data_IF_834308540763
#
_entry.id   IF_834308540763
#
_cell.length_a   1.000
_cell.length_b   1.000
_cell.length_c   1.000
_cell.angle_alpha   90.00
_cell.angle_beta   90.00
_cell.angle_gamma   90.00
#
_symmetry.space_group_name_H-M   'P 1'
#
loop_
_entity.id
_entity.type
_entity.pdbx_description
1 polymer ?
#
# COMPACT_ATOMS: atom_id res chain seq x y z
N UNK A 1 39.47 5.35 -2.64
CA UNK A 1 38.70 6.17 -1.80
C UNK A 1 37.85 4.74 -0.99
N UNK A 2 38.20 4.07 -0.35
CA UNK A 2 37.10 2.76 -0.15
C UNK A 2 36.71 3.42 1.18
N UNK A 3 35.32 3.72 0.82
CA UNK A 3 34.27 3.92 1.67
C UNK A 3 33.54 2.71 2.34
N UNK A 4 33.11 2.97 3.20
CA UNK A 4 32.03 1.18 3.99
C UNK A 4 31.47 0.67 3.11
N UNK A 5 30.91 -0.76 3.02
CA UNK A 5 29.59 -1.13 2.18
C UNK A 5 28.40 -0.74 2.67
N UNK A 6 28.20 0.20 1.96
CA UNK A 6 26.49 1.05 2.43
C UNK A 6 25.78 0.06 1.31
N UNK A 7 24.73 -0.30 2.22
CA UNK A 7 23.93 -0.79 1.32
C UNK A 7 22.69 -0.97 2.51
N UNK A 8 21.37 -0.90 1.82
CA UNK A 8 19.99 -1.07 2.52
C UNK A 8 19.48 -2.61 2.05
N UNK A 9 18.87 -2.35 3.12
CA UNK A 9 17.82 -4.07 3.62
C UNK A 9 16.58 -4.20 3.43
N UNK A 10 15.50 -4.43 2.91
CA UNK A 10 14.14 -5.53 2.74
C UNK A 10 14.03 -6.85 3.26
N UNK A 11 12.89 -6.88 3.29
CA UNK A 11 12.72 -8.41 3.68
C UNK A 11 11.72 -9.18 2.81
N UNK A 12 11.55 -10.46 2.12
CA UNK A 12 10.39 -10.81 1.54
C UNK A 12 9.99 -11.86 2.42
N UNK A 13 8.79 -12.08 2.92
CA UNK A 13 8.26 -13.66 3.30
C UNK A 13 7.29 -14.05 2.97
N UNK A 14 6.80 -15.37 3.25
CA UNK A 14 5.68 -16.02 2.58
C UNK A 14 4.89 -16.46 3.42
N UNK A 15 3.67 -16.95 2.79
CA UNK A 15 2.26 -16.88 3.15
C UNK A 15 1.63 -18.07 3.00
N UNK A 16 0.59 -18.80 3.50
CA UNK A 16 0.06 -19.63 2.91
C UNK A 16 -1.33 -19.94 2.96
N UNK A 17 -2.39 -19.15 2.20
CA UNK A 17 -3.80 -19.17 2.22
C UNK A 17 -4.38 -20.40 1.82
N UNK A 18 -5.16 -21.19 2.43
CA UNK A 18 -6.06 -22.35 2.36
C UNK A 18 -7.45 -22.36 1.69
N UNK A 19 -8.32 -22.68 0.99
CA UNK A 19 -9.89 -22.68 0.80
C UNK A 19 -10.21 -24.09 0.05
N UNK A 20 -11.57 -23.62 0.64
CA UNK A 20 -12.14 -24.83 0.28
C UNK A 20 -12.88 -24.51 -1.33
N UNK A 21 -12.07 -25.11 -2.60
CA UNK A 21 -12.38 -24.41 -4.22
C UNK A 21 -13.93 -24.65 -4.31
N UNK A 22 -14.68 -25.62 -3.40
CA UNK A 22 -16.31 -25.13 -4.32
C UNK A 22 -16.87 -24.06 -3.19
N UNK A 23 -16.36 -24.00 -2.12
CA UNK A 23 -16.79 -23.14 -1.24
C UNK A 23 -16.14 -22.22 -0.87
N UNK A 24 -15.40 -21.21 -1.26
CA UNK A 24 -13.85 -20.35 -0.46
C UNK A 24 -14.29 -19.39 -0.04
N UNK A 25 -15.95 -19.65 0.88
CA UNK A 25 -16.20 -18.48 1.71
C UNK A 25 -16.35 -19.41 3.29
N UNK A 26 -16.24 -20.50 2.75
CA UNK A 26 -16.53 -21.70 3.82
C UNK A 26 -15.48 -22.07 4.79
N UNK A 27 -14.94 -21.39 5.52
CA UNK A 27 -13.60 -21.96 6.34
C UNK A 27 -12.30 -21.34 5.75
N UNK A 28 -12.31 -19.95 5.34
CA UNK A 28 -10.72 -19.84 4.67
C UNK A 28 -9.65 -19.72 5.77
N UNK A 29 -8.40 -20.00 5.35
CA UNK A 29 -7.82 -20.08 6.85
C UNK A 29 -6.43 -19.43 6.17
N UNK A 30 -5.01 -18.90 6.84
CA UNK A 30 -4.19 -18.17 6.39
C UNK A 30 -3.34 -18.65 7.16
N UNK A 31 -1.75 -19.25 6.92
CA UNK A 31 -0.79 -19.21 7.81
C UNK A 31 0.25 -18.27 7.47
N UNK A 32 0.77 -17.88 7.86
CA UNK A 32 2.82 -17.37 7.79
C UNK A 32 3.59 -18.31 7.72
N UNK A 33 4.80 -18.51 7.19
CA UNK A 33 5.95 -19.57 6.90
C UNK A 33 6.69 -18.47 7.83
N UNK A 34 7.66 -19.95 8.10
CA UNK A 34 8.79 -19.51 8.84
C UNK A 34 9.84 -19.04 8.12
N UNK A 35 9.94 -19.16 6.89
CA UNK A 35 11.42 -18.51 6.37
C UNK A 35 10.88 -16.93 5.62
N UNK A 36 12.37 -16.44 5.54
CA UNK A 36 12.40 -14.65 5.49
C UNK A 36 13.67 -14.74 4.27
N UNK A 37 13.63 -14.13 3.15
CA UNK A 37 14.58 -13.64 2.09
C UNK A 37 14.66 -12.20 2.68
N UNK A 38 16.63 -12.18 2.69
CA UNK A 38 16.43 -10.87 2.29
C UNK A 38 16.60 -9.91 1.24
N UNK A 39 16.32 -8.90 0.84
CA UNK A 39 16.74 -8.57 -0.46
C UNK A 39 17.63 -7.24 -0.34
N UNK A 40 18.68 -6.64 -1.26
CA UNK A 40 19.87 -6.13 -1.00
C UNK A 40 19.81 -5.10 -1.84
N UNK A 41 20.22 -3.95 -1.88
CA UNK A 41 20.49 -2.82 -2.51
C UNK A 41 21.20 -1.94 -1.88
N UNK A 42 22.20 -1.40 -3.43
CA UNK A 42 23.31 -0.31 -2.91
C UNK A 42 22.82 0.91 -3.12
N UNK A 43 21.91 0.94 -3.77
CA UNK A 43 21.06 2.74 -4.62
C UNK A 43 20.16 2.61 -3.12
N UNK A 44 20.24 4.20 -2.97
CA UNK A 44 19.58 4.61 -2.09
C UNK A 44 19.29 6.45 -2.73
N UNK A 45 18.57 7.11 -1.89
CA UNK A 45 18.59 8.71 -2.26
C UNK A 45 18.46 8.99 -0.43
N UNK A 46 19.73 10.06 -0.48
CA UNK A 46 19.77 10.92 0.86
C UNK A 46 19.95 10.04 2.55
N UNK A 47 20.61 9.05 1.79
CA UNK A 47 21.76 7.77 2.66
C UNK A 47 19.93 6.70 3.14
N UNK A 48 18.61 6.52 2.47
CA UNK A 48 18.05 6.20 2.61
C UNK A 48 17.65 5.01 1.35
N UNK A 49 16.98 3.88 1.48
CA UNK A 49 16.64 2.95 0.19
C UNK A 49 16.09 1.79 0.79
N UNK A 50 15.43 1.11 0.03
CA UNK A 50 15.10 -0.28 0.36
C UNK A 50 13.81 -0.43 1.41
N UNK A 51 13.34 0.86 1.45
CA UNK A 51 12.05 1.57 2.47
C UNK A 51 10.78 0.63 1.28
N UNK A 52 10.90 -0.72 0.65
CA UNK A 52 9.88 -0.98 -0.01
C UNK A 52 8.43 -1.01 0.27
N UNK A 53 7.23 -0.58 -0.35
CA UNK A 53 6.19 0.18 0.50
C UNK A 53 5.00 -0.21 -0.22
N UNK A 54 5.16 -1.62 -1.47
CA UNK A 54 4.19 -2.16 -1.90
C UNK A 54 4.70 -3.50 -2.56
N UNK A 55 4.40 -4.32 -3.09
CA UNK A 55 4.75 -5.69 -4.02
C UNK A 55 3.37 -6.09 -5.22
N UNK A 56 3.72 -6.27 -6.20
CA UNK A 56 2.70 -6.76 -7.42
C UNK A 56 3.20 -7.48 -8.38
N UNK A 57 2.82 -7.92 -8.77
CA UNK A 57 2.28 -8.59 -9.99
C UNK A 57 2.51 -8.07 -11.53
N UNK A 58 2.96 -7.30 -12.41
CA UNK A 58 2.26 -6.87 -13.48
C UNK A 58 3.38 -7.19 -14.51
N UNK A 59 2.81 -7.71 -15.95
CA UNK A 59 3.35 -8.36 -16.50
C UNK A 59 4.67 -9.46 -17.01
N UNK A 60 4.22 -10.73 -15.92
CA UNK A 60 4.84 -11.33 -15.27
C UNK A 60 6.23 -11.20 -14.45
N UNK A 61 5.90 -10.17 -13.93
CA UNK A 61 7.13 -9.69 -12.76
C UNK A 61 6.74 -9.29 -11.80
N UNK A 62 7.56 -9.81 -10.59
CA UNK A 62 7.12 -8.96 -9.02
C UNK A 62 7.80 -7.73 -8.72
N UNK A 63 7.06 -6.91 -9.09
CA UNK A 63 7.72 -5.68 -9.13
C UNK A 63 7.34 -4.79 -7.12
N UNK A 64 7.80 -4.02 -7.06
CA UNK A 64 8.80 -3.46 -5.23
C UNK A 64 8.66 -2.12 -5.95
N UNK A 65 8.39 -1.14 -4.69
CA UNK A 65 8.73 -0.18 -4.76
C UNK A 65 9.39 0.81 -4.07
N UNK A 66 10.40 1.55 -3.50
CA UNK A 66 11.36 2.10 -2.70
C UNK A 66 10.80 3.77 -2.74
N UNK A 67 9.73 3.60 -1.35
CA UNK A 67 9.47 5.41 -1.43
C UNK A 67 10.20 6.38 -1.19
N UNK A 68 11.63 6.12 -0.89
CA UNK A 68 12.74 7.46 -0.93
C UNK A 68 13.28 7.46 -1.99
N UNK A 69 13.80 6.65 -3.01
CA UNK A 69 14.24 6.59 -4.28
C UNK A 69 13.56 7.13 -5.52
N UNK A 70 12.09 6.63 -5.30
CA UNK A 70 11.39 6.66 -6.10
C UNK A 70 11.57 4.95 -7.35
N UNK A 71 12.47 4.35 -6.99
CA UNK A 71 13.03 3.02 -7.99
C UNK A 71 12.02 2.29 -7.62
N UNK A 72 11.22 1.76 -8.74
CA UNK A 72 10.65 0.35 -8.90
C UNK A 72 11.74 -1.08 -9.25
N UNK A 73 11.65 -1.92 -8.60
CA UNK A 73 12.19 -2.94 -8.45
C UNK A 73 11.94 -4.19 -9.14
N UNK A 74 12.21 -4.92 -9.71
CA UNK A 74 11.57 -6.16 -10.48
C UNK A 74 12.31 -7.36 -9.26
N UNK A 75 11.95 -8.23 -8.44
CA UNK A 75 12.56 -9.46 -7.79
C UNK A 75 12.71 -10.26 -8.54
N UNK A 76 13.59 -11.09 -9.11
CA UNK A 76 13.82 -11.86 -9.70
C UNK A 76 14.37 -13.05 -8.76
N UNK A 77 13.44 -14.30 -8.93
CA UNK A 77 14.10 -15.16 -8.29
C UNK A 77 13.95 -15.48 -6.63
N UNK A 78 12.57 -14.24 -6.11
CA UNK A 78 12.70 -14.31 -4.89
C UNK A 78 13.57 -13.67 -3.76
N UNK A 79 14.72 -13.07 -4.48
CA UNK A 79 16.09 -12.86 -3.66
C UNK A 79 16.84 -11.81 -4.14
N UNK A 80 16.02 -11.34 -5.55
CA UNK A 80 17.57 -10.32 -6.66
C UNK A 80 16.30 -9.10 -6.63
N UNK A 81 17.04 -8.22 -6.11
CA UNK A 81 16.48 -6.75 -6.70
C UNK A 81 17.31 -6.12 -8.05
N UNK A 82 16.19 -6.05 -9.32
CA UNK A 82 16.97 -5.10 -10.20
C UNK A 82 16.12 -3.87 -10.35
N UNK A 83 16.90 -2.57 -10.17
CA UNK A 83 16.30 -1.49 -10.65
C UNK A 83 15.64 -1.62 -12.12
N UNK A 84 13.70 -1.12 -12.30
CA UNK A 84 13.46 -1.07 -13.50
C UNK A 84 12.71 0.31 -14.09
N UNK A 85 12.61 0.85 -13.15
CA UNK A 85 11.87 2.10 -13.79
C UNK A 85 12.40 3.00 -12.22
N UNK A 86 12.12 4.50 -12.41
CA UNK A 86 12.90 5.68 -11.74
C UNK A 86 11.69 6.53 -11.70
N UNK A 87 11.26 6.90 -10.96
CA UNK A 87 10.10 7.46 -10.48
C UNK A 87 10.15 8.23 -10.18
N UNK A 88 10.08 10.08 -10.85
CA UNK A 88 10.29 11.45 -10.10
C UNK A 88 8.77 12.08 -9.46
N UNK A 89 8.82 12.56 -8.40
CA UNK A 89 7.92 13.14 -7.91
C UNK A 89 7.02 13.90 -8.11
N UNK A 90 5.48 14.01 -7.79
CA UNK A 90 4.69 15.01 -8.14
C UNK A 90 4.24 14.54 -9.72
N UNK A 91 4.11 15.80 -10.60
CA UNK A 91 4.55 15.47 -12.15
C UNK A 91 5.45 14.68 -12.79
N UNK A 92 6.33 14.38 -12.26
CA UNK A 92 7.17 13.56 -12.53
C UNK A 92 8.85 14.62 -13.24
N UNK A 93 8.63 15.83 -12.99
CA UNK A 93 9.62 16.90 -13.13
C UNK A 93 10.26 17.26 -11.97
N UNK A 94 10.24 16.58 -11.04
CA UNK A 94 11.04 17.24 -9.07
C UNK A 94 12.20 16.55 -9.15
N UNK A 95 13.43 16.50 -8.75
CA UNK A 95 14.46 16.10 -8.25
C UNK A 95 14.18 14.84 -6.99
N UNK A 96 13.36 14.92 -6.50
CA UNK A 96 13.33 13.78 -5.57
C UNK A 96 12.73 12.83 -5.87
N UNK A 97 12.46 11.53 -5.53
CA UNK A 97 12.09 10.39 -5.77
C UNK A 97 10.61 10.23 -5.69
N UNK A 98 9.63 9.90 -5.98
CA UNK A 98 7.88 9.42 -5.91
C UNK A 98 8.14 8.80 -4.91
N UNK A 99 7.44 8.86 -3.63
CA UNK A 99 6.72 8.11 -2.82
C UNK A 99 5.79 7.57 -3.26
N UNK A 100 6.13 6.12 -3.57
CA UNK A 100 4.66 5.19 -3.91
C UNK A 100 4.23 4.31 -3.06
N UNK A 101 3.29 4.56 -2.48
CA UNK A 101 2.55 4.16 -0.80
C UNK A 101 1.92 2.22 -1.61
N UNK A 102 1.77 2.63 -2.89
CA UNK A 102 0.50 1.84 -3.16
C UNK A 102 0.22 1.09 -4.82
N UNK A 103 0.02 0.05 -5.02
CA UNK A 103 0.20 -0.07 -6.57
C UNK A 103 -1.16 -1.51 -7.12
N UNK A 104 -1.35 -1.04 -8.33
CA UNK A 104 -2.26 -1.73 -8.65
C UNK A 104 -2.32 -2.25 -9.95
N UNK A 105 -2.91 -3.07 -11.00
CA UNK A 105 -3.12 -3.51 -12.24
C UNK A 105 -4.64 -2.91 -12.93
N UNK A 106 -4.46 -1.90 -13.54
CA UNK A 106 -6.08 -1.75 -14.40
C UNK A 106 -5.73 -1.24 -16.06
N UNK A 107 -6.47 -2.29 -16.82
CA UNK A 107 -6.32 -2.17 -18.38
C UNK A 107 -5.32 -2.48 -18.69
N UNK A 108 -4.23 -3.59 -17.69
CA UNK A 108 -3.26 -3.81 -18.47
C UNK A 108 -1.71 -2.83 -18.50
N UNK A 109 -2.15 -1.90 -17.03
CA UNK A 109 -1.37 -0.63 -16.98
C UNK A 109 -1.18 -1.22 -15.66
N UNK A 110 0.41 -1.30 -15.20
CA UNK A 110 0.34 -1.02 -13.49
C UNK A 110 -0.36 0.97 -13.51
N UNK A 111 -0.36 1.56 -12.02
CA UNK A 111 -0.56 2.18 -11.22
C UNK A 111 0.00 2.07 -9.90
N UNK A 112 0.66 2.98 -9.67
CA UNK A 112 1.63 3.87 -8.30
C UNK A 112 1.01 4.68 -8.26
N UNK A 113 0.46 5.09 -6.93
CA UNK A 113 0.25 6.41 -6.39
C UNK A 113 0.97 6.40 -4.74
N UNK A 114 0.79 7.71 -4.32
CA UNK A 114 1.46 7.93 -3.16
C UNK A 114 0.07 8.39 -2.62
N UNK A 115 0.77 8.93 -0.85
CA UNK A 115 -0.32 9.14 0.27
C UNK A 115 -1.85 9.82 -0.31
N UNK A 116 -2.15 10.42 -1.53
CA UNK A 116 -3.72 10.39 -1.25
C UNK A 116 -3.94 12.00 -0.27
N UNK A 117 -2.91 12.76 0.09
CA UNK A 117 -3.22 13.80 0.94
C UNK A 117 -2.07 14.74 0.53
N UNK A 118 -2.07 16.26 0.87
CA UNK A 118 -1.48 17.26 0.64
C UNK A 118 -0.24 17.16 1.57
N UNK A 119 1.27 17.38 1.02
CA UNK A 119 1.59 17.55 2.10
C UNK A 119 2.23 18.49 2.61
N UNK A 120 2.39 18.16 4.21
CA UNK A 120 1.98 19.15 5.32
C UNK A 120 3.82 19.26 5.91
N UNK A 121 4.18 20.80 6.00
CA UNK A 121 5.43 21.20 6.56
C UNK A 121 5.09 22.14 7.37
N UNK A 122 5.52 21.94 9.31
CA UNK A 122 5.53 23.20 9.75
C UNK A 122 3.67 23.63 9.98
N UNK A 123 2.85 22.75 9.83
CA UNK A 123 1.66 23.35 9.91
C UNK A 123 0.71 23.56 8.75
N UNK A 124 1.59 23.49 7.61
CA UNK A 124 0.96 24.48 6.32
C UNK A 124 0.93 23.68 4.93
N UNK A 125 -0.11 23.36 4.46
CA UNK A 125 0.64 22.99 2.54
C UNK A 125 1.24 23.12 2.04
N UNK A 126 2.50 22.98 1.83
CA UNK A 126 3.57 23.27 1.24
C UNK A 126 3.66 22.61 -0.25
N UNK A 127 3.40 21.66 -0.31
CA UNK A 127 3.07 21.31 -1.97
C UNK A 127 1.54 19.84 -2.10
N UNK A 128 1.67 19.38 -3.43
CA UNK A 128 0.12 18.62 -3.51
C UNK A 128 0.82 17.15 -4.29
N UNK A 129 2.14 17.18 -4.05
CA UNK A 129 3.22 15.69 -4.85
C UNK A 129 1.78 14.61 -4.79
N UNK A 130 2.43 14.39 -3.25
CA UNK A 130 1.15 12.85 -2.37
C UNK A 130 -0.01 12.84 -3.44
N UNK A 131 -0.62 13.71 -3.80
CA UNK A 131 -2.32 13.49 -5.01
C UNK A 131 -1.61 12.55 -6.17
N UNK A 132 -0.56 12.91 -6.86
CA UNK A 132 -0.28 12.22 -7.69
C UNK A 132 0.03 10.94 -7.43
N UNK A 133 -0.32 9.80 -9.34
CA UNK A 133 0.24 8.49 -9.60
C UNK A 133 0.83 8.76 -10.28
N UNK A 134 1.52 7.31 -10.53
CA UNK A 134 2.68 7.37 -12.00
C UNK A 134 1.81 5.83 -12.85
N UNK A 135 1.58 6.52 -14.13
CA UNK A 135 1.08 4.70 -14.53
C UNK A 135 2.17 4.81 -15.58
N UNK A 136 2.41 2.90 -15.36
CA UNK A 136 2.86 2.70 -16.90
C UNK A 136 2.50 1.31 -17.52
N UNK A 137 2.64 1.70 -19.15
CA UNK A 137 1.80 1.00 -19.77
C UNK A 137 2.94 -0.05 -20.65
N UNK A 138 2.41 -0.87 -21.39
CA UNK A 138 3.32 -1.91 -22.12
C UNK A 138 4.09 -1.39 -23.05
N UNK A 139 4.55 0.03 -23.53
CA UNK A 139 5.53 0.75 -23.82
C UNK A 139 6.45 1.19 -22.98
N UNK A 140 6.46 0.80 -21.46
CA UNK A 140 7.23 1.34 -20.79
C UNK A 140 7.58 2.60 -20.49
N UNK A 141 6.53 3.71 -20.85
CA UNK A 141 6.30 5.02 -20.67
C UNK A 141 5.84 4.70 -19.40
N UNK A 142 6.27 6.12 -18.30
CA UNK A 142 5.65 6.60 -17.25
C UNK A 142 4.55 7.60 -17.80
N UNK A 143 3.49 7.69 -16.98
CA UNK A 143 2.60 8.85 -17.22
C UNK A 143 2.57 9.57 -16.58
N UNK A 144 2.98 10.48 -15.56
CA UNK A 144 2.04 11.36 -14.41
C UNK A 144 0.69 11.96 -14.44
N UNK A 145 0.30 11.43 -13.31
CA UNK A 145 -1.67 12.07 -13.62
C UNK A 145 -2.14 12.54 -12.43
N UNK A 146 -2.53 13.92 -12.17
CA UNK A 146 -3.05 14.07 -10.76
C UNK A 146 -3.96 13.59 -10.97
N UNK A 147 -4.45 12.79 -9.40
CA UNK A 147 -5.57 12.24 -8.76
C UNK A 147 -6.27 12.85 -7.76
N UNK A 148 -6.34 14.56 -7.67
CA UNK A 148 -6.74 14.94 -6.42
C UNK A 148 -8.51 15.02 -6.59
N UNK A 149 -8.89 14.83 -7.74
CA UNK A 149 -10.57 14.47 -7.94
C UNK A 149 -10.94 13.48 -6.92
N UNK A 150 -9.99 12.02 -7.03
CA UNK A 150 -10.47 11.05 -6.89
C UNK A 150 -10.32 11.11 -5.31
N UNK A 151 -9.10 11.26 -4.53
CA UNK A 151 -8.98 11.78 -3.19
C UNK A 151 -9.61 12.38 -2.69
N UNK A 152 -10.13 13.61 -3.23
CA UNK A 152 -11.41 14.65 -2.18
C UNK A 152 -12.66 14.19 -2.99
N UNK A 153 -12.89 13.23 -3.50
CA UNK A 153 -14.52 12.57 -3.45
C UNK A 153 -14.89 11.73 -2.48
N UNK A 154 -13.49 11.06 -2.36
CA UNK A 154 -13.28 10.11 -1.06
C UNK A 154 -13.16 10.52 0.19
N UNK A 155 -12.58 11.80 0.18
CA UNK A 155 -12.43 12.26 1.57
C UNK A 155 -13.94 13.10 1.76
N UNK A 156 -14.50 13.62 0.79
CA UNK A 156 -16.00 13.96 1.24
C UNK A 156 -17.01 13.50 1.64
N UNK A 157 -16.84 11.93 0.85
CA UNK A 157 -17.75 10.87 0.86
C UNK A 157 -17.98 10.23 2.66
N UNK A 158 -16.59 10.30 2.63
CA UNK A 158 -16.36 9.06 4.38
C UNK A 158 -16.66 10.37 5.13
N UNK A 159 -16.64 11.88 4.99
CA UNK A 159 -17.21 12.88 6.00
C UNK A 159 -15.67 13.40 6.55
N UNK A 160 -14.38 13.21 6.35
CA UNK A 160 -13.20 13.20 6.71
C UNK A 160 -12.39 15.14 5.89
N UNK A 161 -13.35 15.65 6.25
CA UNK A 161 -13.29 16.95 4.92
C UNK A 161 -12.04 17.85 6.09
N UNK A 162 -11.46 18.59 4.96
CA UNK A 162 -10.48 19.27 4.85
C UNK A 162 -10.66 20.34 6.49
N UNK A 163 -10.01 20.53 7.53
CA UNK A 163 -8.67 20.22 7.50
C UNK A 163 -8.22 18.46 7.72
N UNK A 164 -9.58 17.63 8.14
CA UNK A 164 -9.22 16.24 8.14
C UNK A 164 -8.83 15.87 6.70
N UNK A 165 -8.24 14.36 6.62
CA UNK A 165 -7.56 13.68 5.54
C UNK A 165 -7.28 11.89 5.75
N UNK A 166 -7.29 11.57 4.89
CA UNK A 166 -7.41 10.08 4.77
C UNK A 166 -5.91 9.35 3.95
N UNK A 167 -4.93 8.95 4.64
CA UNK A 167 -4.07 8.40 4.14
C UNK A 167 -3.98 7.08 3.59
N UNK A 168 -3.84 6.77 2.43
CA UNK A 168 -3.40 5.39 1.03
C UNK A 168 -2.79 5.06 1.19
N UNK A 169 -2.16 3.62 1.36
CA UNK A 169 -1.71 2.60 1.32
C UNK A 169 -1.79 1.29 0.53
N UNK A 170 -3.10 1.15 0.53
CA UNK A 170 -3.98 -0.24 -0.03
C UNK A 170 -5.13 0.43 -0.86
N UNK A 171 -4.52 0.17 -2.08
CA UNK A 171 -5.96 0.32 -3.12
C UNK A 171 -5.52 -0.62 -4.14
N UNK A 172 -6.41 -1.13 -4.71
CA UNK A 172 -7.17 -2.08 -5.66
C UNK A 172 -7.83 -1.63 -6.70
N UNK A 173 -7.64 -2.27 -8.01
CA UNK A 173 -8.42 -1.91 -9.09
C UNK A 173 -9.12 -3.56 -9.34
N UNK A 174 -10.67 -3.64 -9.11
CA UNK A 174 -11.43 -4.28 -8.86
C UNK A 174 -11.92 -4.91 -10.48
N UNK A 175 -11.46 -5.86 -11.36
CA UNK A 175 -11.48 -5.61 -12.34
C UNK A 175 -12.88 -6.06 -12.70
N UNK A 176 -13.72 -7.45 -12.26
CA UNK A 176 -14.82 -7.51 -12.15
C UNK A 176 -15.84 -6.60 -11.91
N UNK A 177 -15.76 -5.77 -11.08
CA UNK A 177 -17.12 -4.70 -10.89
C UNK A 177 -16.72 -3.60 -11.02
N UNK A 178 -15.41 -3.42 -11.62
CA UNK A 178 -14.56 -2.43 -12.47
C UNK A 178 -14.88 -0.61 -12.14
N UNK A 179 -14.37 -1.67 -10.59
CA UNK A 179 -14.37 0.04 -9.34
C UNK A 179 -13.04 0.16 -8.48
N UNK A 180 -12.25 1.25 -8.12
CA UNK A 180 -11.09 1.09 -7.72
C UNK A 180 -11.73 0.46 -5.90
N UNK A 181 -11.05 -0.26 -5.17
CA UNK A 181 -11.09 -0.26 -4.04
C UNK A 181 -10.17 0.23 -2.73
N UNK A 182 -10.68 0.78 -1.66
CA UNK A 182 -9.80 1.31 -0.64
C UNK A 182 -9.27 0.42 0.53
N UNK A 183 -8.34 0.68 1.30
CA UNK A 183 -8.56 0.08 2.49
C UNK A 183 -7.61 1.25 3.27
N UNK A 184 -7.87 2.57 3.52
CA UNK A 184 -7.22 3.79 3.89
C UNK A 184 -6.34 3.38 5.44
N UNK A 185 -5.20 3.58 5.27
CA UNK A 185 -4.32 3.22 6.32
C UNK A 185 -4.74 3.98 7.56
N UNK A 186 -4.98 5.78 7.53
CA UNK A 186 -5.52 6.22 8.61
C UNK A 186 -6.31 7.20 8.22
N UNK A 187 -7.29 7.78 9.10
CA UNK A 187 -8.23 8.42 8.66
C UNK A 187 -8.98 9.26 9.83
N UNK A 188 -8.73 10.93 9.65
CA UNK A 188 -8.82 12.04 11.00
C UNK A 188 -9.73 13.06 10.03
N UNK A 189 -10.50 13.75 11.45
CA UNK A 189 -11.15 14.87 11.11
C UNK A 189 -10.18 15.85 11.43
N UNK A 190 -8.97 15.58 12.59
CA UNK A 190 -8.23 16.43 12.89
C UNK A 190 -7.13 17.10 11.54
N UNK A 191 -6.78 18.11 11.58
CA UNK A 191 -5.15 18.48 11.06
C UNK A 191 -4.30 17.51 11.00
N UNK A 192 -3.56 17.13 10.02
CA UNK A 192 -2.70 16.56 9.92
C UNK A 192 -1.40 16.73 10.86
N UNK A 193 -0.52 15.82 11.88
CA UNK A 193 0.50 15.74 12.28
C UNK A 193 0.73 14.77 12.38
N UNK A 194 2.53 14.33 12.39
CA UNK A 194 2.53 12.93 12.30
C UNK A 194 2.29 11.86 13.92
N UNK A 195 2.07 12.88 14.78
CA UNK A 195 1.59 12.40 16.14
C UNK A 195 0.02 11.74 15.84
N UNK A 196 -0.33 12.69 15.46
CA UNK A 196 -2.27 12.45 15.26
C UNK A 196 -2.20 11.12 14.12
N UNK A 197 -1.17 11.34 13.00
CA UNK A 197 -1.20 10.46 11.96
C UNK A 197 -1.02 9.00 12.82
N UNK A 198 0.02 8.70 13.67
CA UNK A 198 0.16 7.10 14.42
C UNK A 198 -1.05 6.73 15.16
N UNK A 199 -1.75 7.81 15.49
CA UNK A 199 -3.03 7.13 16.30
C UNK A 199 -4.64 7.29 15.50
N UNK A 200 -4.21 7.50 14.44
CA UNK A 200 -5.51 7.80 13.45
C UNK A 200 -5.81 5.98 12.42
N UNK A 201 -5.12 5.13 12.57
CA UNK A 201 -6.08 4.11 12.49
C UNK A 201 -7.42 4.24 12.02
N UNK A 202 -7.87 3.52 10.75
CA UNK A 202 -9.13 2.87 10.26
C UNK A 202 -9.61 1.70 10.32
N UNK A 203 -10.90 1.26 9.66
CA UNK A 203 -11.40 0.11 9.49
C UNK A 203 -11.91 0.13 8.13
N UNK A 204 -12.19 1.24 7.66
CA UNK A 204 -12.90 1.54 6.50
C UNK A 204 -12.54 0.68 5.33
N UNK A 205 -13.68 -0.10 4.13
CA UNK A 205 -13.20 -0.77 3.04
C UNK A 205 -14.78 0.23 2.16
N UNK A 206 -13.74 0.95 1.23
CA UNK A 206 -14.22 1.87 0.54
C UNK A 206 -14.54 1.31 -0.90
N UNK A 207 -15.12 1.32 -1.87
CA UNK A 207 -15.06 1.06 -3.04
C UNK A 207 -15.95 1.99 -3.93
N UNK A 208 -15.15 2.45 -5.09
CA UNK A 208 -15.96 3.73 -5.95
C UNK A 208 -15.82 3.13 -7.50
N UNK A 209 -16.76 3.65 -8.12
CA UNK A 209 -16.03 3.01 -10.07
C UNK A 209 -15.59 4.81 -10.22
N UNK A 210 -15.58 4.98 -11.66
CA UNK A 210 -14.18 5.94 -12.27
C UNK A 210 -15.47 7.19 -12.25
N UNK A 211 -16.76 6.85 -12.34
CA UNK A 211 -17.54 7.81 -12.56
C UNK A 211 -18.54 8.72 -11.22
N UNK A 212 -17.96 8.04 -10.20
CA UNK A 212 -18.09 8.22 -8.62
C UNK A 212 -19.76 7.63 -8.47
N UNK A 213 -20.65 7.00 -9.56
CA UNK A 213 -21.76 7.03 -9.36
C UNK A 213 -21.89 5.75 -8.55
N UNK A 214 -21.21 4.39 -8.36
CA UNK A 214 -21.16 3.44 -7.28
C UNK A 214 -20.44 3.89 -6.59
N UNK A 215 -20.88 3.81 -5.11
CA UNK A 215 -20.17 4.16 -3.84
C UNK A 215 -20.51 2.48 -3.11
N UNK A 216 -19.51 1.99 -2.65
CA UNK A 216 -19.43 1.44 -0.82
C UNK A 216 -19.00 1.58 0.17
N UNK A 217 -19.35 1.95 1.16
CA UNK A 217 -18.58 1.65 2.55
C UNK A 217 -18.83 1.13 3.25
N UNK A 218 -18.14 -0.15 3.68
CA UNK A 218 -18.35 -0.26 4.86
C UNK A 218 -17.17 -0.51 6.08
N UNK A 219 -17.28 -1.33 7.36
CA UNK A 219 -15.86 -1.45 8.15
C UNK A 219 -15.70 -2.58 8.63
N UNK A 220 -14.38 -2.86 8.37
CA UNK A 220 -13.85 -4.31 8.71
C UNK A 220 -13.20 -4.49 10.07
N UNK A 221 -14.08 -5.46 10.84
CA UNK A 221 -13.96 -5.36 12.26
C UNK A 221 -13.85 -4.09 12.66
N UNK A 222 -13.70 -4.11 14.37
CA UNK A 222 -13.54 -3.01 15.04
C UNK A 222 -12.19 -1.94 14.54
N UNK A 223 -12.13 -0.57 15.37
CA UNK A 223 -11.89 0.29 14.78
C UNK A 223 -10.61 0.38 15.86
N UNK A 224 -9.20 0.14 15.46
CA UNK A 224 -7.72 0.23 16.05
C UNK A 224 -6.99 1.32 15.44
N UNK A 225 -6.95 2.30 16.99
CA UNK A 225 -5.93 3.88 16.25
C UNK A 225 -4.58 3.21 16.12
N UNK A 226 -3.69 2.40 16.63
CA UNK A 226 -2.47 1.87 16.73
C UNK A 226 -2.36 1.16 15.43
N UNK A 227 -3.19 0.26 14.54
CA UNK A 227 -3.32 -0.05 13.11
C UNK A 227 -3.64 0.52 11.94
N UNK A 228 -2.99 0.44 10.98
CA UNK A 228 -3.04 0.95 9.84
C UNK A 228 -3.18 -0.06 8.43
N UNK A 229 -4.08 -0.07 7.79
CA UNK A 229 -3.60 -0.83 6.95
C UNK A 229 -2.78 -0.31 5.49
N UNK A 230 -2.07 -1.58 5.05
CA UNK A 230 -0.79 -0.91 4.25
C UNK A 230 -0.65 -1.56 2.99
N UNK A 231 -1.26 -2.99 2.86
CA UNK A 231 -1.54 -3.43 1.21
C UNK A 231 -2.53 -4.10 1.59
N UNK A 232 -3.31 -4.76 0.77
CA UNK A 232 -4.60 -5.81 0.18
C UNK A 232 -4.33 -6.29 -1.23
N UNK A 233 -4.90 -7.48 -1.07
CA UNK A 233 -5.42 -8.40 -2.70
C UNK A 233 -6.27 -8.84 -2.25
N UNK A 234 -7.80 -9.14 -3.86
CA UNK A 234 -8.71 -9.77 -4.13
C UNK A 234 -7.67 -11.38 -3.84
N UNK A 235 -8.75 -12.03 -3.22
CA UNK A 235 -7.86 -13.85 -3.32
C UNK A 235 -8.41 -14.26 -4.76
N UNK A 236 -7.70 -14.66 -5.46
CA UNK A 236 -8.00 -15.42 -6.52
C UNK A 236 -8.90 -16.65 -6.65
N UNK A 237 -9.95 -16.27 -8.00
CA UNK A 237 -10.91 -17.44 -7.52
C UNK A 237 -12.33 -17.42 -6.90
N UNK A 238 -12.22 -16.13 -6.20
CA UNK A 238 -13.02 -15.67 -5.25
C UNK A 238 -14.28 -14.52 -5.90
N UNK A 239 -14.10 -14.52 -7.30
CA UNK A 239 -14.78 -13.50 -8.00
C UNK A 239 -15.06 -11.93 -7.33
N UNK A 240 -13.61 -11.61 -6.51
CA UNK A 240 -13.42 -10.52 -5.61
C UNK A 240 -14.39 -10.07 -4.83
N UNK A 241 -14.62 -11.29 -3.82
CA UNK A 241 -15.42 -11.47 -2.96
C UNK A 241 -14.61 -11.93 -1.56
N UNK A 242 -13.49 -12.55 -1.35
CA UNK A 242 -12.67 -12.80 -0.54
C UNK A 242 -10.99 -11.78 -0.24
N UNK A 243 -10.96 -11.18 0.81
CA UNK A 243 -9.46 -10.34 0.47
C UNK A 243 -8.57 -11.09 1.48
N UNK A 244 -7.16 -10.78 1.44
CA UNK A 244 -6.24 -10.76 2.24
C UNK A 244 -5.66 -9.15 2.66
N UNK A 245 -5.79 -8.66 4.15
CA UNK A 245 -5.02 -7.44 4.25
C UNK A 245 -3.82 -7.48 4.85
N UNK A 246 -3.14 -6.56 4.91
CA UNK A 246 -1.78 -6.69 6.38
C UNK A 246 -2.56 -4.79 7.05
N UNK A 247 -2.12 -5.10 8.56
CA UNK A 247 -2.20 -3.80 9.30
C UNK A 247 -0.61 -3.85 9.40
N UNK A 248 -0.02 -2.94 9.87
CA UNK A 248 1.35 -2.55 9.94
C UNK A 248 0.70 -1.61 11.57
N UNK A 249 1.27 -1.65 12.79
CA UNK A 249 1.52 -0.94 13.71
C UNK A 249 2.58 -0.66 13.67
N UNK A 250 2.94 0.65 13.52
CA UNK A 250 4.08 1.61 13.90
C UNK A 250 4.30 2.64 14.77
N UNK A 251 5.51 2.21 15.40
CA UNK A 251 5.94 2.67 16.93
C UNK A 251 6.52 4.53 15.83
N UNK A 252 6.53 5.65 17.25
CA UNK A 252 7.65 6.74 16.87
C UNK A 252 8.58 6.26 16.72
N UNK A 253 9.79 7.13 15.90
CA UNK A 253 10.66 6.93 15.40
C UNK A 253 11.87 6.87 16.82
N UNK A 254 11.48 7.03 17.72
CA UNK A 254 12.28 7.25 19.06
C UNK A 254 11.99 6.43 19.82
N UNK A 255 11.08 5.30 19.57
CA UNK A 255 10.74 4.07 19.86
C UNK A 255 11.96 2.91 20.26
N UNK A 256 11.77 2.40 21.62
CA UNK A 256 12.53 0.57 21.69
C UNK A 256 11.51 -0.46 21.29
N UNK A 257 10.06 -0.15 20.96
CA UNK A 257 9.43 -0.79 20.64
C UNK A 257 9.65 -1.24 18.88
N UNK A 258 9.36 -2.46 18.60
CA UNK A 258 9.43 -2.68 17.25
C UNK A 258 8.18 -2.30 16.13
N UNK A 259 8.58 -2.33 15.23
CA UNK A 259 7.28 -1.96 14.60
C UNK A 259 6.16 -4.05 14.41
N UNK A 260 5.21 -3.80 13.89
CA UNK A 260 4.74 -5.25 13.87
C UNK A 260 3.68 -5.30 12.78
N UNK A 261 3.71 -6.16 11.85
CA UNK A 261 2.26 -6.16 10.98
C UNK A 261 1.78 -7.81 11.37
N UNK A 262 0.68 -7.31 11.11
CA UNK A 262 -0.70 -8.60 11.11
C UNK A 262 -0.95 -9.04 9.86
N UNK A 263 -1.97 -10.37 9.35
CA UNK A 263 -2.56 -10.59 8.23
C UNK A 263 -4.22 -10.84 8.38
N UNK A 264 -5.07 -9.48 7.94
CA UNK A 264 -6.31 -10.01 8.01
C UNK A 264 -6.98 -10.63 7.30
N UNK A 265 -7.78 -11.37 7.17
CA UNK A 265 -9.04 -12.15 5.82
C UNK A 265 -10.07 -12.29 6.16
N UNK A 266 -10.85 -11.42 5.48
CA UNK A 266 -12.57 -11.08 5.24
C UNK A 266 -12.99 -10.92 4.19
N UNK A 267 -14.08 -11.15 4.09
CA UNK A 267 -15.07 -10.77 2.66
C UNK A 267 -15.59 -9.34 2.71
N UNK A 268 -15.99 -8.82 1.40
CA UNK A 268 -16.36 -7.48 1.01
C UNK A 268 -17.57 -7.05 1.59
N UNK A 269 -18.29 -7.95 2.61
CA UNK A 269 -19.52 -7.49 3.37
C UNK A 269 -18.77 -7.08 4.65
N UNK A 270 -17.68 -7.62 4.76
CA UNK A 270 -16.89 -7.33 6.19
C UNK A 270 -17.29 -8.42 7.08
N UNK A 271 -17.48 -9.64 6.78
CA UNK A 271 -17.37 -10.97 7.52
C UNK A 271 -15.68 -11.25 7.90
N UNK A 272 -15.22 -11.43 8.82
CA UNK A 272 -13.57 -11.31 9.56
C UNK A 272 -13.81 -12.87 9.71
N UNK A 273 -12.64 -13.54 8.88
CA UNK A 273 -12.86 -15.23 9.35
C UNK A 273 -11.21 -15.35 9.95
N UNK A 274 -10.19 -14.57 9.55
CA UNK A 274 -8.91 -14.30 10.96
C UNK A 274 -8.67 -12.91 10.56
N UNK A 275 -7.94 -12.37 11.66
CA UNK A 275 -7.45 -11.56 11.92
C UNK A 275 -5.95 -11.31 13.25
N UNK A 276 -5.16 -10.91 13.16
CA UNK A 276 -4.20 -10.67 13.66
C UNK A 276 -2.83 -11.82 13.83
N UNK A 277 -3.05 -12.13 12.66
CA UNK A 277 -2.32 -13.15 12.31
C UNK A 277 -0.89 -12.86 11.90
N UNK A 278 -0.01 -12.63 13.12
CA UNK A 278 1.64 -11.62 13.17
C UNK A 278 2.26 -12.37 12.11
N UNK A 279 2.69 -11.05 11.47
CA UNK A 279 3.46 -11.63 10.21
C UNK A 279 4.95 -11.73 11.04
N UNK A 280 5.29 -10.60 11.66
CA UNK A 280 6.67 -10.80 12.56
C UNK A 280 7.01 -9.41 13.28
N UNK A 281 7.97 -9.18 13.16
CA UNK A 281 8.78 -7.22 13.40
C UNK A 281 8.81 -6.70 12.10
N UNK A 282 8.56 -5.51 12.15
CA UNK A 282 8.60 -4.75 10.87
C UNK A 282 7.26 -3.97 10.71
N UNK A 283 7.68 -3.69 9.06
CA UNK A 283 6.12 -2.78 8.49
C UNK A 283 6.82 -3.80 7.56
N UNK A 284 5.58 -4.47 6.83
CA UNK A 284 5.00 -5.28 5.65
C UNK A 284 3.67 -4.49 5.03
N UNK A 285 4.35 -4.07 4.21
CA UNK A 285 4.32 -3.35 3.20
C UNK A 285 3.53 -3.28 1.85
N UNK A 286 3.95 -4.72 1.53
CA UNK A 286 3.67 -5.10 0.46
C UNK A 286 2.56 -6.40 0.77
N UNK A 287 1.68 -6.92 -0.28
CA UNK A 287 1.27 -8.19 -0.67
C UNK A 287 1.09 -8.84 -1.80
N UNK A 288 1.74 -9.66 -2.66
CA UNK A 288 0.86 -10.71 -3.42
C UNK A 288 0.76 -12.16 -3.85
N UNK A 289 -0.26 -12.40 -4.39
CA UNK A 289 -0.34 -13.81 -4.87
C UNK A 289 0.93 -14.12 -5.82
N UNK A 290 2.07 -14.92 -5.91
CA UNK A 290 3.02 -15.48 -6.18
C UNK A 290 3.12 -16.69 -6.33
#
# INVERSE_FOLDING_TARGET
FHLEKDYWISYLKNATLTLNRSKPLLHPTISVNTGITKLISKLAYQHRGMELSELIVYDGRMLTIDDRSGIVYEIKNYDTVVPRYILSDGPGNMTKGFKGEWATVKDKKLYIGGMGREYIAQGQVENQNNLWIKIIGKENVVISVMWDKMYNYLRKRTGYIYPGYISHEAVVWDDINKQWCFLPRRASNNSYTEEEDLVSGTNLFICTNEANTRYKQIKIGEIEKLLGFSSFRFVPHTENKLIVAIKTHEQPEDSLLKNKSYLWLFDINGNVYADHILIGEGKYEGLEFV
#
